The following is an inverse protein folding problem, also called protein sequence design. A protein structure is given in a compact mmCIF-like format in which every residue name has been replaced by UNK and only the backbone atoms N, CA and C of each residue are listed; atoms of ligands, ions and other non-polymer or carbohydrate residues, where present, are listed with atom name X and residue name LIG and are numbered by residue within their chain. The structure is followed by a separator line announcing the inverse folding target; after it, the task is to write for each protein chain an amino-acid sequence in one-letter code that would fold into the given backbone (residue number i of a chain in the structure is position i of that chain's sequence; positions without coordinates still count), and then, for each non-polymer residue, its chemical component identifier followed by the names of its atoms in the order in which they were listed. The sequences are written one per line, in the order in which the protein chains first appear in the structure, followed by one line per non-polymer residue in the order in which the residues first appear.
data_IF_934272475785
#
_entry.id   IF_934272475785
#
_cell.length_a   1.000
_cell.length_b   1.000
_cell.length_c   1.000
_cell.angle_alpha   90.00
_cell.angle_beta   90.00
_cell.angle_gamma   90.00
#
_symmetry.space_group_name_H-M   'P 1'
#
loop_
_entity.id
_entity.type
_entity.pdbx_description
1 polymer ?
#
# COMPACT_ATOMS: atom_id res chain seq x y z
N UNK A 1 -1.80 -8.99 2.87
CA UNK A 1 -1.75 -7.67 3.20
C UNK A 1 -2.86 -6.87 1.56
N UNK A 2 -3.74 -5.97 1.79
CA UNK A 2 -3.83 -5.38 0.66
C UNK A 2 -4.29 -4.00 0.81
N UNK A 3 -3.56 -3.29 0.23
CA UNK A 3 -2.97 -1.54 0.02
C UNK A 3 -3.42 -1.63 -1.53
N UNK A 4 -4.16 -0.28 -1.75
CA UNK A 4 -5.20 -0.22 -2.70
C UNK A 4 -4.14 1.13 -3.84
N UNK A 5 -4.13 1.03 -4.29
CA UNK A 5 -3.07 2.46 -5.13
C UNK A 5 -4.24 2.71 -5.95
N UNK A 6 -4.66 4.07 -5.84
CA UNK A 6 -5.66 4.84 -7.13
C UNK A 6 -5.38 5.30 -7.95
N UNK A 7 -3.78 5.48 -8.68
CA UNK A 7 -3.38 5.40 -9.78
C UNK A 7 -2.98 4.46 -10.45
N UNK A 8 -3.37 3.61 -10.05
CA UNK A 8 -3.09 1.76 -10.65
C UNK A 8 -4.08 1.23 -10.83
N UNK A 9 -5.37 1.59 -9.78
CA UNK A 9 -6.71 0.66 -9.86
C UNK A 9 -6.58 -0.60 -9.30
N UNK A 10 -5.15 -0.83 -8.68
CA UNK A 10 -5.05 -2.04 -8.34
C UNK A 10 -4.98 -2.44 -6.58
N UNK A 11 -4.96 -3.57 -5.81
CA UNK A 11 -4.62 -3.56 -4.95
C UNK A 11 -2.67 -4.36 -4.73
N UNK A 12 -2.06 -4.30 -4.05
CA UNK A 12 -0.92 -4.51 -3.43
C UNK A 12 -1.08 -5.62 -2.65
N UNK A 13 -1.12 -7.32 -3.00
CA UNK A 13 -1.44 -7.61 -1.84
C UNK A 13 -0.34 -8.91 -1.51
N UNK A 14 1.03 -8.91 -2.01
CA UNK A 14 1.92 -9.09 -1.46
C UNK A 14 3.34 -8.38 -2.17
N UNK A 15 4.60 -8.70 -1.58
CA UNK A 15 5.44 -7.77 -1.98
C UNK A 15 7.20 -9.16 -1.59
N UNK A 16 8.39 -9.32 -2.05
CA UNK A 16 9.27 -9.78 -1.74
C UNK A 16 9.94 -8.58 -1.34
N UNK A 17 11.17 -9.28 -0.88
CA UNK A 17 12.44 -8.27 -0.58
C UNK A 17 13.09 -7.51 -1.50
N UNK A 18 13.05 -7.57 -2.58
CA UNK A 18 13.99 -7.30 -3.70
C UNK A 18 12.91 -6.43 -4.41
N UNK A 19 11.80 -5.81 -4.05
CA UNK A 19 10.60 -4.77 -4.23
C UNK A 19 9.93 -5.52 -5.49
N UNK A 20 9.98 -6.66 -5.93
CA UNK A 20 8.69 -7.03 -7.17
C UNK A 20 7.51 -7.13 -5.83
N UNK A 21 5.72 -6.30 -6.16
CA UNK A 21 5.31 -6.81 -5.94
C UNK A 21 4.34 -7.74 -6.67
N UNK A 22 3.21 -8.36 -5.75
CA UNK A 22 2.17 -9.03 -6.41
C UNK A 22 0.64 -8.42 -6.66
N UNK A 23 0.22 -8.09 -7.98
CA UNK A 23 -1.00 -7.30 -7.99
C UNK A 23 -2.53 -8.45 -7.67
N UNK A 24 -3.70 -7.86 -7.05
CA UNK A 24 -4.82 -8.90 -7.44
C UNK A 24 -5.11 -9.05 -8.15
N UNK A 25 -4.77 -8.42 -9.54
CA UNK A 25 -5.30 -8.86 -11.27
C UNK A 25 -3.97 -9.31 -12.00
N UNK A 26 -2.80 -9.01 -11.49
CA UNK A 26 -1.58 -9.06 -12.52
C UNK A 26 -0.98 -9.71 -11.93
N UNK A 27 -0.66 -10.27 -10.99
CA UNK A 27 0.39 -11.16 -10.14
C UNK A 27 1.67 -10.56 -10.18
N UNK A 28 2.90 -11.38 -10.04
CA UNK A 28 3.33 -10.52 -9.98
C UNK A 28 4.54 -9.82 -11.11
N UNK A 29 4.74 -8.72 -10.29
CA UNK A 29 5.70 -7.69 -11.51
C UNK A 29 6.94 -7.20 -10.63
N UNK A 30 7.89 -6.75 -11.88
CA UNK A 30 8.76 -5.17 -11.06
C UNK A 30 8.17 -3.93 -11.05
N UNK A 31 7.87 -3.27 -10.45
CA UNK A 31 7.01 -1.83 -10.77
C UNK A 31 7.90 -1.08 -11.15
N UNK A 32 7.33 0.00 -12.47
CA UNK A 32 7.96 1.07 -12.81
C UNK A 32 8.77 2.24 -11.90
N UNK A 33 9.25 3.28 -11.90
CA UNK A 33 9.70 4.45 -11.24
C UNK A 33 8.30 5.04 -10.80
N UNK A 34 7.51 5.17 -11.72
CA UNK A 34 6.01 6.09 -11.03
C UNK A 34 5.35 5.17 -10.21
N UNK A 35 5.18 4.12 -11.16
CA UNK A 35 4.23 2.96 -10.13
C UNK A 35 5.01 2.73 -8.94
N UNK A 36 6.42 2.17 -8.63
CA UNK A 36 7.23 2.71 -7.12
C UNK A 36 6.58 3.77 -6.26
N UNK A 37 6.69 4.81 -7.01
CA UNK A 37 6.19 6.33 -6.22
C UNK A 37 4.46 6.34 -5.77
N UNK A 38 4.00 6.11 -6.38
CA UNK A 38 2.97 5.58 -6.32
C UNK A 38 2.19 4.96 -5.35
N UNK A 39 2.66 3.44 -5.60
CA UNK A 39 2.35 2.74 -4.33
C UNK A 39 2.96 3.33 -2.60
N UNK A 40 4.38 4.10 -2.53
CA UNK A 40 5.23 4.56 -1.70
C UNK A 40 3.96 5.43 -1.07
N UNK A 41 3.03 6.68 -2.14
CA UNK A 41 2.74 7.39 -1.65
C UNK A 41 1.35 7.01 -0.58
N UNK A 42 0.93 5.80 -1.60
CA UNK A 42 -0.75 5.12 -0.97
C UNK A 42 -0.36 4.24 0.13
N UNK A 43 1.47 4.23 0.77
CA UNK A 43 1.45 3.03 1.94
C UNK A 43 1.45 4.29 3.00
N UNK A 44 2.45 5.29 2.46
CA UNK A 44 2.43 6.63 3.70
C UNK A 44 1.20 6.94 4.17
N UNK A 45 0.08 7.36 3.49
CA UNK A 45 -1.52 7.65 3.71
C UNK A 45 -2.11 7.17 4.31
N UNK A 46 -2.03 5.53 4.04
CA UNK A 46 -2.73 3.97 4.53
C UNK A 46 -1.98 4.31 6.12
N UNK A 47 -0.37 4.51 6.20
CA UNK A 47 0.30 4.15 7.58
C UNK A 47 -0.12 5.68 8.64
N UNK A 48 -0.86 6.21 7.93
CA UNK A 48 -1.31 8.40 8.64
C UNK A 48 -2.61 7.82 8.97
N UNK A 49 -3.44 6.98 8.18
CA UNK A 49 -4.94 6.91 8.43
C UNK A 49 -4.93 5.65 9.61
N UNK A 50 -4.25 4.50 9.49
CA UNK A 50 -3.97 3.70 10.78
C UNK A 50 -3.10 4.42 11.96
N UNK A 51 -2.20 5.31 11.87
CA UNK A 51 -1.69 5.54 13.47
C UNK A 51 -3.00 6.90 13.52
N UNK A 52 -3.45 7.57 13.29
CA UNK A 52 -4.88 7.82 13.35
C UNK A 52 -5.98 7.27 13.95
N UNK A 53 -6.02 6.10 13.44
CA UNK A 53 -7.60 5.18 13.96
C UNK A 53 -6.67 4.76 15.51
N UNK A 54 -5.61 4.29 15.45
CA UNK A 54 -5.03 3.91 16.41
C UNK A 54 -5.01 4.71 17.71
N UNK A 55 -4.69 6.00 17.46
CA UNK A 55 -4.63 7.22 18.43
C UNK A 55 -5.76 7.64 18.69
N UNK A 56 -7.13 7.47 18.13
CA UNK A 56 -8.37 7.87 17.85
C UNK A 56 -9.54 6.38 19.14
N UNK A 57 -8.36 5.28 18.69
CA UNK A 57 -9.33 4.08 19.60
C UNK A 57 -8.60 3.87 20.72
N UNK A 58 -7.27 4.54 21.25
CA UNK A 58 -6.67 4.45 22.40
C UNK A 58 -6.85 5.72 23.13
N UNK A 59 -7.36 6.18 22.89
CA UNK A 59 -7.91 7.38 23.52
C UNK A 59 -9.60 7.93 23.58
N UNK A 60 -10.35 6.52 23.17
CA UNK A 60 -11.39 6.61 23.16
C UNK A 60 -11.82 5.46 24.52
N UNK A 61 -12.99 5.56 25.21
CA UNK A 61 -13.92 5.07 26.27
C UNK A 61 -14.96 4.77 25.77
#
# INVERSE_FOLDING_TARGET
MRLFVPTMDAYVVEFDGEGRIRLDKDGWSSPSVQERRAIIHAAKDELENLKELLDVLENSR
#
